data_IF_529969815979
#
_entry.id   IF_529969815979
#
_cell.length_a   1.000
_cell.length_b   1.000
_cell.length_c   1.000
_cell.angle_alpha   90.00
_cell.angle_beta   90.00
_cell.angle_gamma   90.00
#
_symmetry.space_group_name_H-M   'P 1'
#
loop_
_entity.id
_entity.type
_entity.pdbx_description
1 polymer ?
#
# COMPACT_ATOMS: atom_id res chain seq x y z
N UNK A 1 -7.43 6.60 27.99
CA UNK A 1 -7.14 6.80 26.46
C UNK A 1 -7.21 6.21 25.43
N UNK A 2 -8.02 6.67 24.26
CA UNK A 2 -8.60 5.77 23.18
C UNK A 2 -7.82 4.90 23.01
N UNK A 3 -7.66 3.46 22.68
CA UNK A 3 -7.04 2.61 22.37
C UNK A 3 -6.35 2.81 20.84
N UNK A 4 -5.29 2.70 20.37
CA UNK A 4 -4.77 2.97 19.16
C UNK A 4 -5.26 1.49 18.10
N UNK A 5 -5.83 2.27 17.07
CA UNK A 5 -6.50 1.31 16.06
C UNK A 5 -5.51 0.42 15.94
N UNK A 6 -6.15 -1.15 15.43
CA UNK A 6 -5.43 -1.90 15.19
C UNK A 6 -5.55 -2.08 13.39
N UNK A 7 -4.56 -2.06 13.13
CA UNK A 7 -4.24 -2.18 11.53
C UNK A 7 -3.34 -3.47 11.04
N UNK A 8 -4.85 -3.99 9.88
CA UNK A 8 -3.70 -5.01 8.94
C UNK A 8 -3.29 -4.55 7.93
N UNK A 9 -1.88 -5.64 7.62
CA UNK A 9 -1.22 -5.01 6.64
C UNK A 9 -1.33 -5.77 5.54
N UNK A 10 -1.72 -5.66 4.28
CA UNK A 10 -1.67 -6.80 2.85
C UNK A 10 -1.18 -6.03 1.82
N UNK A 11 -0.40 -7.31 1.28
CA UNK A 11 -0.24 -7.03 -0.03
C UNK A 11 -0.55 -7.77 -1.42
N UNK A 12 -0.39 -9.03 -1.20
CA UNK A 12 -0.88 -9.81 -2.36
C UNK A 12 -2.37 -10.19 -2.11
N UNK A 13 -3.17 -10.65 -3.04
CA UNK A 13 -4.77 -10.76 -2.66
C UNK A 13 -4.66 -11.98 -2.91
N UNK A 14 -4.46 -13.15 -2.04
CA UNK A 14 -4.01 -14.69 -2.75
C UNK A 14 -5.57 -15.58 -2.54
N UNK A 15 -5.89 -16.53 -2.61
CA UNK A 15 -7.00 -17.30 -2.53
C UNK A 15 -6.85 -17.45 -0.63
N UNK A 16 -5.98 -17.58 -0.37
CA UNK A 16 -6.11 -18.46 1.08
C UNK A 16 -6.73 -16.94 2.13
N UNK A 17 -5.69 -15.61 1.65
CA UNK A 17 -6.27 -14.71 2.13
C UNK A 17 -8.09 -14.64 2.19
N UNK A 18 -8.19 -14.60 0.81
CA UNK A 18 -10.00 -14.67 0.28
C UNK A 18 -10.98 -15.86 1.42
N UNK A 19 -10.01 -16.77 1.51
CA UNK A 19 -10.95 -17.84 2.94
C UNK A 19 -10.50 -17.78 3.96
N UNK A 20 -9.97 -16.70 4.56
CA UNK A 20 -9.59 -16.48 5.94
C UNK A 20 -11.38 -16.10 6.32
N UNK A 21 -11.26 -17.00 7.85
CA UNK A 21 -12.46 -16.40 8.57
C UNK A 21 -12.95 -15.17 8.38
N UNK A 22 -13.87 -14.38 8.19
CA UNK A 22 -14.59 -13.34 8.65
C UNK A 22 -14.09 -12.70 10.03
N UNK A 23 -13.88 -13.41 11.11
CA UNK A 23 -13.28 -12.89 12.24
C UNK A 23 -11.95 -12.38 12.95
N UNK A 24 -11.41 -13.55 11.41
CA UNK A 24 -9.58 -12.74 11.40
C UNK A 24 -9.76 -10.80 11.15
N UNK A 25 -10.78 -10.49 9.88
CA UNK A 25 -10.87 -8.95 9.82
C UNK A 25 -11.51 -8.15 10.98
N UNK A 26 -12.77 -9.15 11.52
CA UNK A 26 -13.18 -8.20 12.46
C UNK A 26 -12.33 -7.98 13.84
N UNK A 27 -10.83 -8.35 13.97
CA UNK A 27 -9.85 -8.35 15.12
C UNK A 27 -9.88 -6.90 14.74
N UNK A 28 -9.82 -6.29 13.47
CA UNK A 28 -8.89 -4.71 12.92
C UNK A 28 -10.06 -3.80 13.24
N UNK A 29 -9.52 -2.45 12.81
CA UNK A 29 -10.41 -1.51 12.96
C UNK A 29 -9.97 -1.04 11.36
N UNK A 30 -8.84 -1.14 10.89
CA UNK A 30 -8.26 -0.72 9.79
C UNK A 30 -7.72 -1.49 8.85
N UNK A 31 -7.77 -1.49 7.51
CA UNK A 31 -7.13 -2.74 6.53
C UNK A 31 -6.40 -1.52 5.49
N UNK A 32 -5.11 -2.17 5.12
CA UNK A 32 -4.15 -1.43 4.48
C UNK A 32 -3.76 -2.88 3.43
N UNK A 33 -3.81 -1.65 2.44
CA UNK A 33 -3.36 -2.48 1.06
C UNK A 33 -1.88 -1.80 0.41
N UNK A 34 -1.03 -2.48 0.56
CA UNK A 34 0.27 -1.31 0.39
C UNK A 34 0.60 -1.73 -1.26
N UNK A 35 1.23 -0.69 -2.24
CA UNK A 35 1.44 -0.52 -3.32
C UNK A 35 0.52 -0.58 -4.45
N UNK A 36 -0.66 -0.71 -4.30
CA UNK A 36 -1.65 -0.34 -5.30
C UNK A 36 -1.57 -1.11 -6.59
N UNK A 37 -1.48 -2.93 -6.01
CA UNK A 37 -1.74 -4.06 -6.97
C UNK A 37 -2.78 -4.34 -7.71
N UNK A 38 -2.72 -4.32 -8.45
CA UNK A 38 -4.71 -4.81 -9.40
C UNK A 38 -5.00 -6.05 -8.97
N UNK A 39 -4.58 -7.23 -8.53
CA UNK A 39 -5.19 -8.45 -7.64
C UNK A 39 -6.16 -7.78 -6.00
N UNK A 40 -6.20 -6.48 -5.82
CA UNK A 40 -6.27 -5.47 -4.98
C UNK A 40 -7.43 -4.64 -5.64
N UNK A 41 -7.23 -4.27 -6.20
CA UNK A 41 -8.47 -3.77 -7.53
C UNK A 41 -9.63 -4.73 -7.69
N UNK A 42 -9.02 -6.27 -8.23
CA UNK A 42 -10.13 -6.96 -8.67
C UNK A 42 -11.10 -7.59 -7.09
N UNK A 43 -10.25 -7.50 -6.24
CA UNK A 43 -10.78 -8.00 -4.78
C UNK A 43 -11.03 -6.96 -3.69
N UNK A 44 -11.05 -5.91 -4.33
CA UNK A 44 -11.66 -4.78 -3.01
C UNK A 44 -13.12 -5.12 -2.72
N UNK A 45 -13.73 -5.57 -3.82
CA UNK A 45 -15.63 -5.61 -3.15
C UNK A 45 -15.77 -7.44 -1.93
N UNK A 46 -14.78 -7.74 -2.13
CA UNK A 46 -14.58 -8.71 -1.15
C UNK A 46 -14.21 -8.33 0.19
N UNK A 47 -13.27 -7.36 0.89
CA UNK A 47 -13.03 -6.54 1.84
C UNK A 47 -13.97 -5.64 2.28
N UNK A 48 -14.83 -5.07 1.16
CA UNK A 48 -15.90 -4.26 1.87
C UNK A 48 -16.89 -4.74 2.19
N UNK A 49 -17.16 -6.15 2.27
CA UNK A 49 -18.16 -7.02 3.21
C UNK A 49 -17.86 -6.17 5.08
N UNK A 50 -16.41 -6.56 5.25
CA UNK A 50 -16.54 -6.08 6.62
C UNK A 50 -16.79 -4.74 7.37
N UNK A 51 -17.20 -3.80 6.31
CA UNK A 51 -17.73 -1.90 7.12
C UNK A 51 -16.12 -1.74 7.60
N UNK A 52 -15.07 -2.06 7.22
CA UNK A 52 -13.61 -1.38 7.35
C UNK A 52 -13.20 0.06 6.64
N UNK A 53 -12.28 0.42 7.57
CA UNK A 53 -11.77 1.49 6.80
C UNK A 53 -10.63 0.41 6.10
N UNK A 54 -10.67 1.23 4.65
CA UNK A 54 -9.20 0.31 3.41
C UNK A 54 -8.63 1.78 2.94
N UNK A 55 -7.21 1.44 3.23
CA UNK A 55 -6.62 3.11 2.55
C UNK A 55 -5.47 1.50 1.51
N UNK A 56 -5.77 2.11 0.65
CA UNK A 56 -4.47 2.00 -0.33
C UNK A 56 -3.29 2.80 -0.54
N UNK A 57 -2.64 2.22 -0.20
CA UNK A 57 -0.82 2.66 -0.92
C UNK A 57 -0.35 2.93 -1.54
N UNK A 58 -0.07 4.62 -2.29
CA UNK A 58 0.28 4.31 -3.90
C UNK A 58 1.88 5.28 -4.01
N UNK A 59 2.48 4.41 -4.60
CA UNK A 59 3.80 4.60 -4.99
C UNK A 59 3.16 5.64 -6.54
N UNK A 60 3.78 7.05 -6.36
CA UNK A 60 3.16 7.53 -7.26
C UNK A 60 3.80 7.82 -8.92
N UNK A 61 4.73 6.74 -9.15
CA UNK A 61 5.23 6.62 -10.23
C UNK A 61 4.94 5.25 -10.55
N UNK A 62 4.74 4.14 -9.86
CA UNK A 62 4.26 2.98 -10.22
C UNK A 62 2.71 2.83 -10.40
N UNK A 63 2.01 3.24 -11.73
CA UNK A 63 1.06 3.12 -11.87
C UNK A 63 0.73 2.16 -13.14
N UNK A 64 -0.16 1.82 -13.52
CA UNK A 64 -0.32 0.60 -14.83
C UNK A 64 -0.58 1.97 -16.23
N UNK A 65 -0.11 2.06 -17.02
CA UNK A 65 -0.65 2.99 -18.17
C UNK A 65 -1.92 2.51 -18.52
N UNK A 66 -2.86 3.62 -18.81
CA UNK A 66 -4.42 3.16 -19.33
C UNK A 66 -4.45 2.28 -20.68
N UNK A 67 -3.66 2.15 -21.34
CA UNK A 67 -3.24 1.11 -22.65
C UNK A 67 -2.89 0.04 -22.56
N UNK A 68 -2.24 -0.51 -21.46
CA UNK A 68 -1.43 -1.92 -21.10
C UNK A 68 -2.41 -2.19 -20.21
N UNK A 69 -2.58 -3.74 -21.36
CA UNK A 69 -3.49 -5.11 -20.53
C UNK A 69 -2.80 -5.29 -19.09
N UNK A 70 -3.34 -5.42 -17.69
CA UNK A 70 -3.19 -5.98 -16.85
C UNK A 70 -3.17 -6.92 -16.43
N UNK A 71 -2.39 -8.06 -15.98
CA UNK A 71 -2.16 -8.95 -15.28
C UNK A 71 -3.04 -9.50 -14.06
N UNK A 72 -3.75 -10.45 -14.18
CA UNK A 72 -5.02 -11.14 -12.98
C UNK A 72 -4.16 -11.97 -12.08
N UNK A 73 -2.96 -12.18 -12.46
CA UNK A 73 -1.77 -13.10 -12.41
C UNK A 73 -1.44 -12.91 -10.72
N UNK A 74 -1.43 -13.52 -9.70
CA UNK A 74 -1.17 -13.45 -8.52
C UNK A 74 0.51 -13.00 -8.82
N UNK A 75 0.93 -12.42 -8.10
CA UNK A 75 2.65 -12.16 -7.95
C UNK A 75 3.27 -11.18 -6.68
N UNK A 76 3.59 -11.90 -5.69
CA UNK A 76 4.58 -11.58 -4.90
C UNK A 76 4.98 -9.98 -5.31
N UNK A 77 4.67 -8.82 -4.48
CA UNK A 77 5.37 -7.68 -4.72
C UNK A 77 6.19 -7.03 -4.88
N UNK A 78 7.15 -7.85 -4.32
CA UNK A 78 8.63 -7.58 -4.42
C UNK A 78 9.27 -8.35 -5.75
N UNK A 79 8.17 -9.03 -6.25
CA UNK A 79 8.73 -9.47 -7.95
C UNK A 79 7.99 -8.35 -9.06
N UNK A 80 6.83 -7.91 -8.21
CA UNK A 80 5.77 -7.11 -9.09
C UNK A 80 7.05 -5.49 -9.48
N UNK A 81 7.72 -5.21 -7.85
CA UNK A 81 8.69 -3.98 -8.16
C UNK A 81 9.58 -4.30 -9.16
N UNK A 82 10.55 -5.40 -9.09
CA UNK A 82 11.87 -6.28 -10.01
C UNK A 82 10.76 -5.48 -11.63
N UNK A 83 9.62 -5.81 -11.93
CA UNK A 83 9.27 -5.60 -13.08
C UNK A 83 9.00 -4.15 -13.57
N UNK A 84 8.03 -3.73 -12.37
CA UNK A 84 8.20 -2.58 -12.84
C UNK A 84 9.22 -1.28 -13.01
N UNK A 85 10.35 -1.41 -11.64
CA UNK A 85 12.03 -0.76 -12.51
C UNK A 85 12.46 -1.52 -13.81
N UNK A 86 11.89 -2.26 -14.35
CA UNK A 86 11.86 -2.65 -15.74
C UNK A 86 11.15 -2.05 -16.80
N UNK A 87 10.18 -1.00 -16.39
CA UNK A 87 8.91 -0.59 -17.20
C UNK A 87 7.78 -1.92 -17.41
N UNK A 88 7.34 -2.99 -16.74
CA UNK A 88 6.82 -3.41 -16.93
C UNK A 88 6.06 -2.88 -15.47
N UNK A 89 4.50 -2.80 -16.04
CA UNK A 89 3.67 -2.43 -15.20
C UNK A 89 2.02 -2.68 -14.56
N UNK A 90 1.89 -3.86 -15.11
CA UNK A 90 0.93 -5.05 -15.81
C UNK A 90 0.09 -5.31 -14.55
N UNK A 91 1.03 -5.33 -13.14
CA UNK A 91 0.58 -5.73 -11.97
C UNK A 91 -0.12 -4.89 -11.20
N UNK A 92 -0.25 -3.76 -11.83
CA UNK A 92 -0.56 -2.20 -10.82
C UNK A 92 -2.07 -1.91 -11.63
N UNK A 93 -2.14 -1.16 -9.76
CA UNK A 93 -3.85 -0.70 -10.84
C UNK A 93 -3.40 0.21 -11.44
N UNK A 94 -4.64 0.60 -12.88
CA UNK A 94 -4.34 2.27 -13.03
C UNK A 94 -4.76 3.46 -12.68
N UNK A 95 -4.39 4.44 -13.31
CA UNK A 95 -5.13 5.51 -12.53
C UNK A 95 -6.27 6.04 -12.56
N UNK A 96 -6.64 5.54 -13.49
CA UNK A 96 -8.55 5.64 -13.82
C UNK A 96 -9.28 4.76 -12.20
N UNK A 97 -8.73 3.06 -12.25
CA UNK A 97 -9.26 2.47 -11.10
C UNK A 97 -9.18 3.03 -9.71
N UNK A 98 -7.67 4.02 -9.83
CA UNK A 98 -7.50 4.65 -8.07
C UNK A 98 -8.26 5.72 -8.02
N UNK A 99 -8.75 6.35 -9.04
CA UNK A 99 -10.10 7.65 -8.60
C UNK A 99 -10.97 6.58 -8.81
N UNK A 100 -11.52 5.29 -9.53
CA UNK A 100 -12.73 5.25 -8.87
C UNK A 100 -12.60 4.19 -7.46
N UNK A 101 -11.76 3.77 -7.25
CA UNK A 101 -11.73 3.56 -5.29
C UNK A 101 -11.38 4.73 -4.55
N UNK A 102 -11.23 5.83 -5.26
CA UNK A 102 -11.54 6.98 -3.93
C UNK A 102 -12.74 7.71 -3.73
N UNK A 103 -13.90 7.51 -4.90
CA UNK A 103 -14.52 7.51 -4.76
C UNK A 103 -15.67 6.78 -4.61
N UNK A 104 -15.60 5.52 -4.04
CA UNK A 104 -16.72 4.61 -3.64
C UNK A 104 -17.46 4.75 -2.66
N UNK A 105 -16.20 5.28 -1.66
CA UNK A 105 -17.58 5.41 -0.40
C UNK A 105 -16.23 6.34 0.52
N UNK A 106 -17.09 6.68 1.82
CA UNK A 106 -16.18 7.59 2.79
C UNK A 106 -14.98 6.27 3.70
N UNK A 107 -15.45 5.01 3.27
CA UNK A 107 -14.50 3.79 3.75
C UNK A 107 -13.30 3.11 3.00
N UNK A 108 -12.78 4.20 1.83
CA UNK A 108 -11.96 3.94 0.75
C UNK A 108 -11.16 5.13 0.96
N UNK A 109 -9.91 4.64 1.02
CA UNK A 109 -8.88 6.31 1.11
C UNK A 109 -7.54 5.58 0.39
N UNK A 110 -6.95 6.42 -0.38
CA UNK A 110 -5.80 6.48 -1.12
C UNK A 110 -5.04 7.46 -0.38
N UNK A 111 -3.75 6.85 0.29
CA UNK A 111 -2.74 6.87 1.03
C UNK A 111 -1.44 7.22 -0.17
N UNK A 112 -0.04 7.60 0.47
CA UNK A 112 1.20 7.95 -0.01
C UNK A 112 1.78 6.99 0.60
N UNK A 113 2.63 6.34 -0.89
CA UNK A 113 3.62 5.00 -0.12
C UNK A 113 5.38 5.54 -1.13
N UNK A 114 5.43 7.06 -1.07
CA UNK A 114 6.61 8.17 -1.66
C UNK A 114 6.03 8.00 -3.17
N UNK A 115 7.28 8.20 -3.94
CA UNK A 115 7.03 8.20 -5.53
C UNK A 115 7.58 7.50 -6.11
N UNK A 116 8.44 6.80 -5.68
CA UNK A 116 9.75 5.98 -6.56
C UNK A 116 10.18 4.61 -6.14
N UNK A 117 9.40 4.03 -4.43
CA UNK A 117 9.08 3.29 -3.61
C UNK A 117 10.35 3.12 -3.51
N UNK A 118 11.33 4.35 -2.74
CA UNK A 118 12.69 4.13 -2.60
C UNK A 118 12.83 3.55 -0.53
N UNK A 119 13.74 2.37 -0.18
CA UNK A 119 14.37 2.26 0.97
C UNK A 119 15.20 3.25 0.94
N UNK A 120 14.74 4.29 1.91
CA UNK A 120 16.07 5.62 2.19
C UNK A 120 16.64 4.71 3.37
N UNK A 121 18.12 5.17 3.72
CA UNK A 121 19.04 4.65 4.86
C UNK A 121 18.64 5.72 5.75
N UNK A 122 18.54 5.28 7.20
CA UNK A 122 17.99 6.34 7.98
C UNK A 122 19.27 7.06 8.51
N UNK A 123 19.95 8.23 7.47
CA UNK A 123 20.70 8.61 7.71
C UNK A 123 20.52 10.20 7.59
N UNK A 124 21.14 11.69 7.81
CA UNK A 124 21.52 12.94 7.57
C UNK A 124 21.38 13.12 5.51
N UNK A 125 22.34 12.39 5.04
CA UNK A 125 22.06 12.43 3.88
C UNK A 125 21.19 11.85 2.98
N UNK A 126 20.52 11.32 3.34
CA UNK A 126 19.07 11.19 2.78
C UNK A 126 18.13 12.26 2.60
N UNK A 127 18.16 12.89 3.58
CA UNK A 127 16.97 13.56 3.91
C UNK A 127 16.57 14.56 2.57
N UNK A 128 17.69 15.33 1.83
CA UNK A 128 16.87 15.90 0.66
C UNK A 128 16.51 14.64 -0.28
N UNK A 129 16.92 13.82 -0.64
CA UNK A 129 16.07 12.64 -1.74
C UNK A 129 14.85 12.17 -1.32
N UNK A 130 14.98 11.96 0.55
CA UNK A 130 13.65 11.80 1.14
C UNK A 130 12.59 13.01 0.48
N UNK A 131 12.68 13.95 0.77
CA UNK A 131 12.08 15.68 0.42
C UNK A 131 11.77 15.13 -0.72
N UNK A 132 12.43 15.53 -1.65
CA UNK A 132 12.44 15.49 -3.27
C UNK A 132 11.24 14.45 -3.36
N UNK A 133 11.72 13.54 -3.27
CA UNK A 133 10.32 12.12 -3.90
C UNK A 133 9.21 12.31 -3.12
N UNK A 134 8.96 13.20 -1.71
CA UNK A 134 7.94 12.76 -0.80
C UNK A 134 7.57 14.44 -1.43
N UNK A 135 7.66 15.30 -2.35
CA UNK A 135 7.53 16.44 -3.30
C UNK A 135 6.58 16.58 -4.37
N UNK A 136 7.40 15.60 -4.95
CA UNK A 136 6.89 14.67 -5.82
C UNK A 136 5.43 13.78 -5.95
N UNK A 137 5.82 13.12 -5.07
CA UNK A 137 4.51 12.18 -4.81
C UNK A 137 2.96 13.34 -4.41
N UNK A 138 3.35 14.50 -3.49
CA UNK A 138 2.41 15.21 -2.97
C UNK A 138 1.68 15.97 -4.00
N UNK A 139 3.10 16.25 -5.00
CA UNK A 139 2.57 17.03 -6.28
C UNK A 139 1.49 16.23 -7.10
N UNK A 140 1.84 14.55 -7.34
CA UNK A 140 1.48 13.94 -8.31
C UNK A 140 -0.36 13.76 -7.49
N UNK A 141 -0.53 13.65 -6.23
CA UNK A 141 -1.72 13.60 -5.40
C UNK A 141 -2.79 14.74 -6.06
N UNK A 142 -2.04 15.47 -6.12
CA UNK A 142 -2.72 16.95 -6.69
C UNK A 142 -3.01 16.77 -8.27
N UNK A 143 -2.28 16.73 -9.07
CA UNK A 143 -2.48 16.14 -10.43
C UNK A 143 -3.15 15.35 -11.09
N UNK A 144 -3.14 14.33 -9.92
CA UNK A 144 -4.33 12.94 -9.61
C UNK A 144 -5.65 13.75 -9.23
N UNK A 145 -5.72 14.20 -8.99
CA UNK A 145 -7.15 14.60 -8.47
C UNK A 145 -7.36 13.93 -6.93
N UNK A 146 -6.46 13.20 -6.20
CA UNK A 146 -6.84 12.71 -5.22
C UNK A 146 -6.09 13.15 -3.64
N UNK A 147 -7.26 12.96 -2.50
CA UNK A 147 -7.13 13.34 -1.10
C UNK A 147 -5.91 12.58 -0.89
N UNK A 148 -4.68 13.32 0.24
CA UNK A 148 -3.10 12.74 0.56
C UNK A 148 -3.76 12.98 2.42
N UNK A 149 -4.45 11.99 2.94
CA UNK A 149 -4.77 12.15 4.66
C UNK A 149 -3.45 11.17 5.27
N UNK A 150 -2.93 10.01 4.53
CA UNK A 150 -2.66 9.24 5.14
C UNK A 150 -0.96 8.98 4.57
N UNK A 151 -0.10 8.05 5.28
CA UNK A 151 1.46 8.34 4.39
C UNK A 151 1.79 6.27 5.24
N UNK A 152 2.41 5.65 4.01
CA UNK A 152 2.90 4.46 4.74
C UNK A 152 4.23 4.48 4.23
N UNK A 153 5.23 3.83 4.98
CA UNK A 153 6.92 3.80 4.19
C UNK A 153 6.62 2.22 3.38
N UNK A 154 7.57 3.12 2.46
CA UNK A 154 8.27 1.86 1.36
C UNK A 154 9.26 1.01 2.29
N UNK A 155 8.56 -0.05 1.73
CA UNK A 155 9.26 -1.57 2.55
C UNK A 155 9.08 -1.77 4.21
N UNK A 156 8.00 -1.11 5.04
CA UNK A 156 7.59 -1.24 5.81
C UNK A 156 8.70 -0.90 7.45
N UNK A 157 9.53 0.10 6.19
CA UNK A 157 10.78 0.48 6.73
C UNK A 157 10.83 2.21 7.19
N UNK A 158 10.59 1.90 8.78
CA UNK A 158 9.97 4.02 9.41
C UNK A 158 11.51 4.05 9.25
N UNK A 159 11.91 5.38 9.03
CA UNK A 159 12.83 6.02 8.89
C UNK A 159 12.81 7.14 9.77
N UNK A 160 13.45 7.94 10.87
CA UNK A 160 13.75 9.29 11.49
C UNK A 160 13.44 10.14 10.29
N UNK A 161 14.15 10.75 9.91
CA UNK A 161 14.39 11.23 8.72
C UNK A 161 13.03 11.99 7.80
N UNK A 162 12.92 10.52 7.80
CA UNK A 162 11.59 10.44 6.48
C UNK A 162 10.47 10.40 7.54
N UNK A 163 10.04 9.82 8.62
CA UNK A 163 9.36 10.44 9.41
C UNK A 163 8.86 11.93 10.30
N UNK A 164 10.56 12.79 10.19
CA UNK A 164 10.18 14.43 10.49
C UNK A 164 9.72 14.54 9.65
N UNK A 165 10.12 14.54 8.16
CA UNK A 165 9.19 14.99 7.03
C UNK A 165 7.58 15.03 6.70
N UNK A 166 6.99 14.03 7.00
CA UNK A 166 5.93 13.67 6.58
C UNK A 166 5.00 14.25 7.46
N UNK A 167 5.31 14.31 8.74
CA UNK A 167 4.86 14.88 10.09
C UNK A 167 4.54 16.66 9.79
N UNK A 168 5.40 17.35 8.98
CA UNK A 168 5.45 18.23 8.55
C UNK A 168 3.90 18.47 7.72
N UNK A 169 3.98 17.70 6.73
CA UNK A 169 2.86 17.52 5.95
C UNK A 169 1.32 17.21 6.30
N UNK A 170 1.32 17.15 8.08
CA UNK A 170 0.11 16.41 8.77
C UNK A 170 -0.39 15.49 8.40
N UNK A 171 0.06 13.79 7.59
CA UNK A 171 -0.41 12.73 7.30
C UNK A 171 -0.54 12.11 8.75
N UNK A 172 -1.32 11.25 8.58
CA UNK A 172 -1.51 9.95 9.56
C UNK A 172 -0.35 9.00 8.81
N UNK A 173 0.69 8.57 9.80
CA UNK A 173 1.47 7.94 9.49
C UNK A 173 1.65 6.53 10.01
N UNK A 174 1.24 5.01 8.88
CA UNK A 174 1.36 3.47 9.41
C UNK A 174 2.92 3.50 9.28
N UNK A 175 3.36 2.95 9.62
CA UNK A 175 4.62 2.08 10.20
C UNK A 175 4.43 0.87 10.56
N UNK A 176 5.46 0.34 11.33
CA UNK A 176 5.66 -1.27 11.56
C UNK A 176 4.54 -1.39 12.69
N UNK A 177 4.18 -0.85 13.30
CA UNK A 177 3.04 -1.60 14.27
C UNK A 177 1.73 -1.78 13.52
N UNK A 178 1.56 -2.11 11.66
CA UNK A 178 1.06 -2.67 11.34
C UNK A 178 1.30 -4.00 11.41
N UNK A 179 -0.01 -5.05 11.53
CA UNK A 179 -0.17 -6.79 11.54
C UNK A 179 0.36 -7.12 9.97
N UNK A 180 0.98 -8.20 9.59
CA UNK A 180 0.90 -8.71 8.36
C UNK A 180 0.01 -9.64 8.34
N UNK A 181 -0.70 -9.58 7.25
CA UNK A 181 -1.94 -10.70 6.77
C UNK A 181 -1.29 -12.45 7.44
N UNK A 182 -0.41 -12.35 6.64
CA UNK A 182 0.69 -13.79 6.79
C UNK A 182 0.56 -14.04 8.06
N UNK A 183 0.76 -13.64 9.26
CA UNK A 183 0.59 -14.25 10.72
C UNK A 183 -0.70 -14.98 10.39
N UNK A 184 -1.81 -14.79 9.83
CA UNK A 184 -2.98 -15.40 10.37
C UNK A 184 -3.01 -16.79 9.09
N UNK A 185 -2.37 -16.68 8.26
CA UNK A 185 -2.20 -17.96 7.28
C UNK A 185 -1.30 -19.07 7.63
N UNK A 186 -2.01 -19.45 9.00
CA UNK A 186 -1.26 -21.02 9.30
C UNK A 186 -0.85 -22.13 7.93
N UNK A 187 0.29 -22.31 8.27
CA UNK A 187 0.66 -23.72 8.12
C UNK A 187 0.16 -24.22 6.40
N UNK A 188 0.08 -22.79 5.26
CA UNK A 188 0.00 -23.73 3.91
C UNK A 188 1.73 -23.90 3.30
N UNK A 189 1.76 -25.01 3.35
CA UNK A 189 2.88 -25.47 2.49
C UNK A 189 3.67 -25.09 1.42
N UNK A 190 2.90 -24.16 0.79
CA UNK A 190 2.98 -23.08 -0.56
C UNK A 190 3.39 -22.06 -0.22
N UNK A 191 3.28 -21.36 0.57
CA UNK A 191 3.89 -20.01 1.04
C UNK A 191 4.98 -19.69 1.99
N UNK A 192 6.03 -20.29 1.24
CA UNK A 192 6.94 -19.19 2.07
C UNK A 192 7.32 -18.09 1.66
N UNK A 193 6.97 -17.07 2.73
CA UNK A 193 6.70 -15.76 2.36
C UNK A 193 8.74 -15.93 2.37
N UNK A 194 9.72 -15.31 1.62
CA UNK A 194 10.94 -14.71 1.78
C UNK A 194 10.47 -13.28 2.14
N UNK A 195 10.67 -13.27 3.60
CA UNK A 195 10.44 -11.96 4.40
C UNK A 195 11.89 -11.37 4.28
N UNK A 196 12.25 -10.90 3.21
CA UNK A 196 13.32 -10.32 2.72
C UNK A 196 12.42 -8.78 2.09
N UNK A 197 11.53 -7.96 2.55
CA UNK A 197 11.92 -6.48 2.24
C UNK A 197 11.14 -6.33 0.90
N UNK A 198 9.78 -6.19 1.01
CA UNK A 198 9.04 -5.28 0.37
C UNK A 198 9.21 -3.94 0.42
#
# INVERSE_FOLDING_TARGET
MSKLPKVLMIHEITPEILSLDKSVYDEFDILTFDDCLYTQYLNHKHFAKFNKKMIFFLSTNIICPENINQSEQIIYCGNAHKKAFKGNFENYMKLSQIQELSKLSKYYEIGGHGHNHILFKNSVYSFDKIKEDTDIMVSKFKEYNLDLNSFCFPYNQDNTFYRIYIKKLNLQIFGDERIPIESYIKNTKSYKPELKYC
#
